data_IF_064322598357
#
_entry.id   IF_064322598357
#
_cell.length_a   1.000
_cell.length_b   1.000
_cell.length_c   1.000
_cell.angle_alpha   90.00
_cell.angle_beta   90.00
_cell.angle_gamma   90.00
#
_symmetry.space_group_name_H-M   'P 1'
#
loop_
_entity.id
_entity.type
_entity.pdbx_description
1 polymer ?
#
# COMPACT_ATOMS: atom_id res chain seq x y z
N UNK A 1 -33.70 10.06 -0.41
CA UNK A 1 -33.67 9.31 0.80
C UNK A 1 -32.09 9.13 1.49
N UNK A 2 -31.51 9.47 0.82
CA UNK A 2 -30.28 8.62 1.55
C UNK A 2 -28.99 10.21 2.04
N UNK A 3 -29.14 11.07 1.50
CA UNK A 3 -28.66 12.45 1.73
C UNK A 3 -29.40 12.84 2.98
N UNK A 4 -30.59 12.55 3.56
CA UNK A 4 -31.29 13.34 4.88
C UNK A 4 -30.84 12.42 5.54
N UNK A 5 -30.34 11.03 5.77
CA UNK A 5 -29.75 10.46 6.99
C UNK A 5 -28.29 10.81 7.14
N UNK A 6 -28.13 11.17 6.54
CA UNK A 6 -26.07 11.64 6.99
C UNK A 6 -26.30 13.02 7.35
N UNK A 7 -27.22 13.28 7.66
CA UNK A 7 -27.22 14.94 8.10
C UNK A 7 -27.50 15.20 9.53
N UNK A 8 -28.76 13.90 9.97
CA UNK A 8 -29.24 14.10 10.77
C UNK A 8 -28.31 13.23 11.71
N UNK A 9 -27.24 12.43 11.60
CA UNK A 9 -26.47 11.30 12.49
C UNK A 9 -25.46 12.55 12.76
N UNK A 10 -24.55 13.86 12.31
CA UNK A 10 -24.31 14.81 12.74
C UNK A 10 -24.63 15.89 13.59
N UNK A 11 -25.95 15.68 13.83
CA UNK A 11 -27.01 16.30 14.53
C UNK A 11 -27.42 16.01 15.72
N UNK A 12 -27.52 14.64 15.63
CA UNK A 12 -28.04 14.14 17.04
C UNK A 12 -26.65 13.81 17.70
N UNK A 13 -25.36 13.87 17.11
CA UNK A 13 -24.33 13.93 18.37
C UNK A 13 -23.74 15.50 18.71
N UNK A 14 -24.88 16.73 18.32
CA UNK A 14 -24.34 17.93 18.80
C UNK A 14 -25.75 18.21 19.52
N UNK A 15 -26.61 17.90 19.65
CA UNK A 15 -27.54 18.00 20.51
C UNK A 15 -28.16 17.17 21.54
N UNK A 16 -27.79 16.21 22.63
CA UNK A 16 -27.39 15.74 23.74
C UNK A 16 -26.89 16.44 24.67
N UNK A 17 -26.08 17.23 24.37
CA UNK A 17 -24.93 18.09 25.33
C UNK A 17 -26.34 19.22 26.00
N UNK A 18 -26.87 20.11 25.76
CA UNK A 18 -27.87 21.30 25.71
C UNK A 18 -29.19 21.25 26.56
N UNK A 19 -29.78 20.44 27.36
CA UNK A 19 -30.80 20.64 28.13
C UNK A 19 -30.36 19.72 29.41
N UNK A 20 -29.49 20.35 30.31
CA UNK A 20 -29.23 20.11 31.56
C UNK A 20 -28.23 20.55 32.01
N UNK A 21 -27.85 21.91 32.63
CA UNK A 21 -27.52 22.80 33.49
C UNK A 21 -27.30 23.97 33.58
N UNK A 22 -28.60 24.67 34.50
CA UNK A 22 -28.26 25.96 35.58
C UNK A 22 -28.10 25.36 36.59
N UNK A 23 -26.43 25.09 36.59
CA UNK A 23 -25.52 24.80 37.81
C UNK A 23 -24.39 25.77 37.47
N UNK A 24 -23.92 26.58 37.72
CA UNK A 24 -22.61 27.28 37.91
C UNK A 24 -21.68 26.05 38.34
N UNK A 25 -20.99 25.93 38.20
CA UNK A 25 -19.41 25.13 38.02
C UNK A 25 -18.36 25.54 37.03
N UNK A 26 -17.37 26.78 37.42
CA UNK A 26 -16.12 26.66 37.12
C UNK A 26 -15.79 25.77 36.10
N UNK A 27 -16.02 25.66 34.54
CA UNK A 27 -15.41 25.08 33.65
C UNK A 27 -14.13 24.87 33.64
N UNK A 28 -13.54 23.84 33.84
CA UNK A 28 -12.01 23.25 33.01
C UNK A 28 -12.88 22.92 31.52
N UNK A 29 -12.41 24.00 31.49
CA UNK A 29 -12.45 23.47 29.83
C UNK A 29 -10.45 23.04 29.21
N UNK A 30 -11.17 21.85 28.96
CA UNK A 30 -10.38 21.07 28.37
C UNK A 30 -9.61 21.86 27.36
N UNK A 31 -8.42 21.78 27.49
CA UNK A 31 -7.52 22.78 26.17
C UNK A 31 -8.11 22.46 24.56
N UNK A 32 -8.39 22.35 23.85
CA UNK A 32 -8.44 22.28 22.52
C UNK A 32 -7.15 21.62 21.56
N UNK A 33 -7.45 20.50 21.41
CA UNK A 33 -6.69 19.66 21.04
C UNK A 33 -5.69 20.78 19.65
N UNK A 34 -4.21 20.24 19.61
CA UNK A 34 -3.44 20.56 18.72
C UNK A 34 -3.67 20.06 17.46
N UNK A 35 -3.41 21.03 16.76
CA UNK A 35 -3.57 20.71 15.60
C UNK A 35 -2.47 21.01 14.56
N UNK A 36 -1.77 20.33 13.12
CA UNK A 36 -1.09 20.61 12.75
C UNK A 36 -1.34 20.17 11.21
N UNK A 37 -0.34 21.35 10.18
CA UNK A 37 -0.61 21.22 8.88
C UNK A 37 0.55 20.62 8.08
N UNK A 38 0.65 19.25 7.69
CA UNK A 38 1.94 19.08 6.86
C UNK A 38 1.61 19.39 5.17
N UNK A 39 1.99 20.33 4.55
CA UNK A 39 1.99 20.75 3.41
C UNK A 39 3.06 19.97 2.21
N UNK A 40 2.17 19.92 1.42
CA UNK A 40 2.92 18.85 0.40
C UNK A 40 2.74 19.39 -1.10
N UNK A 41 3.41 19.29 -2.25
CA UNK A 41 2.54 19.47 -3.90
C UNK A 41 1.26 18.93 -3.91
N UNK A 42 1.08 18.26 -3.59
CA UNK A 42 -0.64 17.32 -3.54
C UNK A 42 -1.55 18.09 -2.74
N UNK A 43 -1.16 19.16 -2.23
CA UNK A 43 -2.06 19.57 -1.23
C UNK A 43 -1.85 19.38 0.60
N UNK A 44 -2.63 20.25 1.31
CA UNK A 44 -2.05 20.15 3.13
C UNK A 44 -3.21 19.38 3.59
N UNK A 45 -2.39 18.40 4.48
CA UNK A 45 -3.32 17.80 5.50
C UNK A 45 -3.27 18.31 6.82
N UNK A 46 -4.59 18.36 6.97
CA UNK A 46 -4.51 18.76 8.52
C UNK A 46 -5.12 17.35 9.67
N UNK A 47 -4.17 17.44 10.34
CA UNK A 47 -3.88 16.55 11.67
C UNK A 47 -4.12 17.21 12.62
N UNK A 48 -5.10 16.11 13.63
CA UNK A 48 -5.18 16.69 15.18
C UNK A 48 -4.47 15.97 15.98
N UNK A 49 -3.64 15.89 16.48
CA UNK A 49 -2.87 15.44 17.48
C UNK A 49 -3.52 15.11 18.78
N UNK A 50 -3.42 13.68 19.46
CA UNK A 50 -3.76 13.29 20.99
C UNK A 50 -3.44 13.61 21.83
N UNK A 51 -4.16 14.09 22.58
CA UNK A 51 -3.86 14.50 23.99
C UNK A 51 -3.38 12.90 25.30
N UNK A 52 -4.02 11.69 24.68
CA UNK A 52 -3.36 10.62 25.21
C UNK A 52 -2.36 9.90 24.76
N UNK A 53 -1.51 10.63 24.44
CA UNK A 53 -0.34 10.16 23.64
C UNK A 53 0.90 11.47 23.91
N UNK A 54 0.58 11.91 24.79
CA UNK A 54 1.59 13.23 25.22
C UNK A 54 3.25 12.87 24.98
N UNK A 55 3.77 11.95 25.27
CA UNK A 55 5.18 11.87 24.84
C UNK A 55 5.39 11.94 22.92
N UNK A 56 4.65 11.43 22.42
CA UNK A 56 4.64 11.37 20.61
C UNK A 56 4.33 13.03 20.15
N UNK A 57 3.16 13.41 20.92
CA UNK A 57 2.53 14.88 20.45
C UNK A 57 3.63 15.73 20.64
N UNK A 58 4.07 15.85 22.19
CA UNK A 58 4.98 17.06 22.51
C UNK A 58 6.32 16.70 21.51
N UNK A 59 6.80 16.38 21.59
CA UNK A 59 8.17 15.41 20.58
C UNK A 59 7.55 16.26 19.47
N UNK A 60 6.40 15.78 18.89
CA UNK A 60 6.27 16.41 17.08
C UNK A 60 6.49 17.49 16.94
N UNK A 61 5.83 18.26 18.17
CA UNK A 61 5.34 19.47 18.21
C UNK A 61 6.52 20.49 18.49
N UNK A 62 7.89 19.83 19.50
CA UNK A 62 8.86 20.49 19.38
C UNK A 62 9.59 19.86 18.20
N UNK A 63 10.14 19.51 17.45
CA UNK A 63 10.49 19.01 16.17
C UNK A 63 10.00 19.50 14.77
N UNK A 64 8.67 20.13 14.57
CA UNK A 64 8.03 20.59 13.88
C UNK A 64 8.13 22.36 14.39
N UNK A 65 8.36 23.20 15.56
CA UNK A 65 8.86 24.06 15.69
C UNK A 65 10.25 23.93 15.43
N UNK A 66 10.84 23.22 15.68
CA UNK A 66 12.88 23.49 15.11
C UNK A 66 13.05 23.32 14.10
N UNK A 67 12.12 23.15 12.73
CA UNK A 67 11.71 23.44 11.41
C UNK A 67 12.48 22.11 11.22
N UNK A 68 12.40 20.53 11.59
CA UNK A 68 13.22 19.57 11.68
C UNK A 68 12.64 18.51 10.24
N UNK A 69 11.26 18.72 10.37
CA UNK A 69 10.37 18.77 9.43
C UNK A 69 10.32 19.18 7.84
N UNK A 70 11.22 20.18 7.91
CA UNK A 70 11.14 21.06 6.30
C UNK A 70 11.59 20.70 5.42
N UNK A 71 11.56 20.00 4.05
CA UNK A 71 11.75 19.70 2.94
C UNK A 71 12.23 18.25 3.29
N UNK A 72 11.48 17.15 3.70
CA UNK A 72 11.53 16.05 4.25
C UNK A 72 10.71 15.22 3.09
N UNK A 73 11.06 13.88 2.84
CA UNK A 73 10.65 12.51 1.88
C UNK A 73 9.39 12.22 2.53
N UNK A 74 8.73 11.83 1.76
CA UNK A 74 7.95 10.67 2.20
C UNK A 74 8.67 9.87 1.40
N UNK A 75 9.41 8.66 2.04
CA UNK A 75 10.55 7.96 1.43
C UNK A 75 10.32 7.23 1.46
N UNK A 76 8.89 6.82 1.47
CA UNK A 76 8.33 5.11 1.26
C UNK A 76 6.68 5.16 1.41
N UNK A 77 6.19 4.62 0.54
CA UNK A 77 4.61 5.16 -0.28
C UNK A 77 4.24 3.48 -0.57
N UNK A 78 3.56 3.40 0.15
CA UNK A 78 2.77 2.21 -0.36
C UNK A 78 1.33 1.95 -0.30
N UNK A 79 0.88 2.00 -2.09
CA UNK A 79 -0.39 1.91 -2.04
C UNK A 79 -1.27 0.75 -1.04
N UNK A 80 -2.67 1.23 -0.82
CA UNK A 80 -2.97 0.46 0.14
C UNK A 80 -2.36 0.17 1.66
N UNK A 81 -1.19 0.89 1.99
CA UNK A 81 -0.95 0.94 2.71
C UNK A 81 -0.56 1.75 4.06
N UNK A 82 0.17 2.63 3.45
CA UNK A 82 0.51 3.90 3.77
C UNK A 82 1.94 4.75 3.48
N UNK A 83 1.96 6.11 3.21
CA UNK A 83 3.11 7.21 3.40
C UNK A 83 3.84 7.47 4.87
N UNK A 84 5.61 7.48 4.60
CA UNK A 84 5.87 7.27 5.77
C UNK A 84 7.20 8.10 5.52
N UNK A 85 7.12 9.28 6.33
CA UNK A 85 8.26 10.20 6.25
C UNK A 85 8.87 10.33 7.57
N UNK A 86 9.58 11.63 8.00
CA UNK A 86 10.50 11.71 8.77
C UNK A 86 11.76 11.68 9.28
N UNK A 87 12.48 10.89 7.78
CA UNK A 87 13.63 10.44 7.90
C UNK A 87 14.76 11.80 7.83
N UNK A 88 15.26 12.24 8.95
CA UNK A 88 16.54 13.58 8.36
C UNK A 88 17.11 13.51 7.70
N UNK A 89 17.79 12.42 6.73
CA UNK A 89 18.71 11.88 5.87
C UNK A 89 17.89 12.30 4.45
N UNK A 90 16.58 11.91 4.55
CA UNK A 90 15.99 13.10 2.95
C UNK A 90 16.59 13.90 2.66
N UNK A 91 16.64 14.97 3.16
CA UNK A 91 16.41 16.09 3.10
C UNK A 91 17.17 16.57 1.82
N UNK A 92 18.50 16.11 1.79
CA UNK A 92 19.73 15.88 0.66
C UNK A 92 19.79 14.61 -0.06
N UNK A 93 18.65 13.78 0.02
CA UNK A 93 19.18 12.48 -0.50
C UNK A 93 18.99 12.60 -1.96
N UNK A 94 19.94 11.62 -2.72
CA UNK A 94 20.42 11.40 -4.24
C UNK A 94 18.73 10.35 -4.80
N UNK A 95 18.74 10.82 -5.62
CA UNK A 95 17.88 9.72 -6.53
C UNK A 95 18.25 8.42 -5.79
N UNK A 96 17.51 7.33 -5.68
CA UNK A 96 18.05 5.68 -5.16
C UNK A 96 18.35 5.42 -3.73
N UNK A 97 19.20 6.46 -3.34
CA UNK A 97 19.59 6.42 -1.89
C UNK A 97 18.52 5.73 -0.85
N UNK A 98 19.03 4.64 -0.32
CA UNK A 98 18.07 4.05 0.51
C UNK A 98 17.84 4.75 2.20
N UNK A 99 16.89 5.19 2.44
CA UNK A 99 16.25 6.04 3.47
C UNK A 99 15.49 5.05 5.24
N UNK A 100 14.89 5.34 5.79
CA UNK A 100 14.26 5.08 7.12
C UNK A 100 15.66 4.52 7.99
N UNK A 101 16.72 5.28 7.98
CA UNK A 101 17.41 4.92 9.18
C UNK A 101 18.15 5.28 9.50
N UNK A 102 17.66 7.06 9.11
CA UNK A 102 17.86 8.67 10.26
C UNK A 102 16.81 8.90 10.98
N UNK A 103 17.20 9.95 12.29
CA UNK A 103 16.33 10.18 13.41
C UNK A 103 16.75 11.04 14.15
N UNK A 104 16.41 11.92 15.42
CA UNK A 104 16.99 12.82 15.86
C UNK A 104 18.04 12.17 16.74
N UNK A 105 18.70 10.90 16.92
CA UNK A 105 19.54 10.29 17.86
C UNK A 105 18.79 9.82 19.08
N UNK A 106 17.53 9.97 18.95
CA UNK A 106 16.88 9.15 20.78
C UNK A 106 15.63 8.43 19.99
N UNK A 107 14.91 7.52 21.07
CA UNK A 107 13.52 7.17 20.62
C UNK A 107 12.90 7.71 21.93
N UNK A 108 11.12 7.73 21.90
CA UNK A 108 10.18 7.42 22.58
C UNK A 108 9.75 6.32 22.99
N UNK A 109 9.41 6.14 24.33
CA UNK A 109 8.61 5.13 24.96
C UNK A 109 7.22 4.41 24.07
N UNK A 110 6.93 3.29 24.26
CA UNK A 110 5.36 2.95 23.13
C UNK A 110 3.85 3.37 24.05
N UNK A 111 3.61 4.61 23.37
CA UNK A 111 1.85 4.58 24.23
C UNK A 111 1.25 4.23 23.56
N UNK A 112 0.93 2.77 23.30
CA UNK A 112 0.02 2.14 22.33
C UNK A 112 -1.43 1.75 23.19
N UNK A 113 -2.60 2.75 22.22
CA UNK A 113 -3.56 2.12 22.90
C UNK A 113 -4.93 1.60 22.58
N UNK A 114 -5.99 1.43 23.11
CA UNK A 114 -6.58 -0.28 22.36
C UNK A 114 -7.81 1.35 21.52
N UNK A 115 -7.74 2.30 21.72
CA UNK A 115 -8.64 3.40 21.37
C UNK A 115 -8.54 4.31 20.06
N UNK A 116 -6.81 3.95 19.77
CA UNK A 116 -6.19 4.58 18.90
C UNK A 116 -5.72 3.41 17.83
N UNK A 117 -6.75 3.47 16.26
CA UNK A 117 -6.75 2.58 15.62
C UNK A 117 -5.86 3.14 14.48
N UNK A 118 -5.22 1.83 13.68
CA UNK A 118 -4.48 2.32 12.69
C UNK A 118 -5.66 2.22 11.13
N UNK A 119 -6.77 3.66 11.13
CA UNK A 119 -7.59 3.62 10.14
C UNK A 119 -7.01 4.54 9.30
N UNK A 120 -7.59 4.97 7.97
CA UNK A 120 -7.36 5.77 6.83
C UNK A 120 -6.86 7.31 7.77
N UNK A 121 -6.12 7.56 7.45
CA UNK A 121 -5.51 9.21 8.30
C UNK A 121 -4.80 9.26 9.77
N UNK A 122 -4.84 7.62 9.93
CA UNK A 122 -3.81 7.72 11.19
C UNK A 122 -2.91 8.50 11.04
N UNK A 123 -2.12 9.63 11.78
CA UNK A 123 -1.13 9.56 12.49
C UNK A 123 0.22 8.56 13.24
N UNK A 124 0.90 7.87 12.72
CA UNK A 124 1.44 6.57 13.60
C UNK A 124 3.18 6.56 13.34
N UNK A 125 3.51 6.65 14.62
CA UNK A 125 5.08 6.66 14.69
C UNK A 125 5.76 5.50 13.59
N UNK A 126 6.76 5.22 13.20
CA UNK A 126 7.36 4.18 12.56
C UNK A 126 8.31 3.71 14.05
N UNK A 127 9.04 2.19 13.93
CA UNK A 127 9.82 1.73 14.75
C UNK A 127 10.60 1.03 14.34
N UNK A 128 11.84 0.56 14.78
CA UNK A 128 12.28 -0.37 14.17
C UNK A 128 12.18 -1.76 14.45
N UNK A 129 11.86 -3.22 14.00
CA UNK A 129 11.19 -4.38 14.47
C UNK A 129 11.37 -5.05 15.98
N UNK A 130 10.67 -5.92 16.48
CA UNK A 130 10.64 -6.83 17.49
C UNK A 130 12.30 -7.12 18.18
N UNK A 131 12.51 -7.67 17.56
CA UNK A 131 14.01 -8.51 17.42
C UNK A 131 15.50 -7.45 18.07
N UNK A 132 15.55 -6.39 17.66
CA UNK A 132 16.50 -5.10 17.83
C UNK A 132 15.66 -4.01 18.80
N UNK A 133 14.38 -4.07 18.96
CA UNK A 133 13.48 -2.76 19.71
C UNK A 133 12.33 -3.45 20.70
N UNK A 134 12.67 -4.42 21.67
CA UNK A 134 11.87 -5.54 22.22
C UNK A 134 10.57 -4.47 23.02
N UNK A 135 11.11 -3.31 23.68
CA UNK A 135 10.43 -2.80 23.80
C UNK A 135 9.83 -1.49 23.71
N UNK A 136 9.46 -2.08 21.89
CA UNK A 136 8.29 -1.36 20.90
C UNK A 136 8.96 0.02 21.17
N UNK A 137 9.78 0.43 21.72
CA UNK A 137 10.21 2.45 21.10
C UNK A 137 10.03 2.98 20.03
N UNK A 138 8.99 3.95 20.02
CA UNK A 138 9.35 4.75 18.73
C UNK A 138 10.59 5.54 18.06
N UNK A 139 10.21 5.43 16.93
CA UNK A 139 11.58 6.65 16.48
C UNK A 139 11.14 7.82 16.56
N UNK A 140 12.69 8.47 17.03
CA UNK A 140 12.41 10.28 17.24
C UNK A 140 11.49 10.92 16.62
N UNK A 141 11.41 10.90 15.22
CA UNK A 141 11.28 11.80 14.06
C UNK A 141 10.03 10.83 13.20
N UNK A 142 10.49 9.81 12.66
CA UNK A 142 9.87 9.02 11.94
C UNK A 142 8.54 8.72 11.83
N UNK A 143 7.45 8.83 11.45
CA UNK A 143 6.27 8.86 11.51
C UNK A 143 5.09 7.87 9.87
N UNK A 144 4.14 7.44 10.06
CA UNK A 144 3.21 7.01 8.47
C UNK A 144 1.89 7.58 8.96
N UNK A 145 1.46 7.93 7.68
CA UNK A 145 -0.11 8.52 7.85
C UNK A 145 -0.85 7.01 7.13
N UNK A 146 -1.34 6.56 7.20
CA UNK A 146 -2.30 5.07 7.12
C UNK A 146 -2.89 5.94 5.71
N UNK A 147 -2.82 5.04 4.86
CA UNK A 147 -3.85 4.82 3.76
C UNK A 147 -4.80 3.88 3.73
N UNK A 148 -4.44 2.62 3.53
CA UNK A 148 -5.06 1.16 4.17
C UNK A 148 -5.94 0.79 3.06
N UNK A 149 -6.45 0.01 3.48
CA UNK A 149 -7.63 -0.39 2.28
C UNK A 149 -8.89 -0.93 3.29
N UNK A 150 -10.35 -1.12 2.85
CA UNK A 150 -11.72 -1.52 3.10
C UNK A 150 -11.25 -3.36 3.18
N UNK A 151 -11.60 -3.68 4.63
CA UNK A 151 -12.07 -5.23 4.69
C UNK A 151 -13.61 -5.68 4.92
N UNK A 152 -13.63 -6.74 4.55
CA UNK A 152 -14.81 -7.58 5.19
C UNK A 152 -14.65 -8.25 6.28
N UNK A 153 -16.07 -8.52 6.68
CA UNK A 153 -15.86 -8.87 8.05
C UNK A 153 -14.91 -10.07 8.39
N UNK A 154 -15.29 -10.75 7.55
CA UNK A 154 -14.46 -12.21 7.37
C UNK A 154 -12.75 -12.02 6.87
N UNK A 155 -12.45 -11.33 6.10
CA UNK A 155 -11.05 -10.86 6.09
C UNK A 155 -10.59 -10.67 7.46
N UNK A 156 -11.35 -9.36 7.75
CA UNK A 156 -10.84 -8.50 9.37
C UNK A 156 -10.91 -9.82 10.47
N UNK A 157 -11.71 -10.73 10.39
CA UNK A 157 -11.74 -11.10 11.77
C UNK A 157 -10.22 -12.47 11.42
N UNK A 158 -9.85 -12.93 10.83
CA UNK A 158 -8.74 -13.48 10.10
C UNK A 158 -7.72 -13.08 10.07
N UNK A 159 -7.65 -11.65 10.01
CA UNK A 159 -6.50 -11.00 10.40
C UNK A 159 -6.31 -10.42 12.17
N UNK A 160 -7.36 -10.13 12.70
CA UNK A 160 -7.56 -10.25 14.44
C UNK A 160 -6.59 -11.60 14.79
N UNK A 161 -7.28 -12.71 14.26
CA UNK A 161 -6.98 -13.92 14.67
C UNK A 161 -5.31 -13.86 14.80
N UNK A 162 -4.83 -13.80 13.39
CA UNK A 162 -3.41 -13.92 12.59
C UNK A 162 -2.56 -13.05 13.62
N UNK A 163 -3.01 -11.75 14.10
CA UNK A 163 -2.46 -10.54 14.89
C UNK A 163 -2.34 -11.13 16.42
N UNK A 164 -3.27 -11.77 16.65
CA UNK A 164 -3.49 -11.98 18.15
C UNK A 164 -2.32 -12.53 18.97
N UNK A 165 -1.11 -12.69 18.95
CA UNK A 165 0.05 -13.27 19.14
C UNK A 165 0.86 -11.91 19.15
N UNK A 166 0.71 -10.88 18.78
CA UNK A 166 1.73 -9.49 18.66
C UNK A 166 1.10 -8.77 18.73
N UNK A 167 -0.44 -8.62 19.58
CA UNK A 167 -0.76 -7.68 19.98
C UNK A 167 -0.92 -8.05 22.02
N UNK A 168 -1.49 -6.96 22.62
CA UNK A 168 -1.44 -7.44 23.81
C UNK A 168 -2.55 -8.06 24.49
N UNK A 169 -2.05 -8.70 25.24
CA UNK A 169 -3.25 -9.82 25.75
C UNK A 169 -4.58 -9.06 26.29
N UNK A 170 -5.64 -9.87 25.86
CA UNK A 170 -6.63 -9.48 26.57
C UNK A 170 -7.04 -8.20 25.30
N UNK A 171 -6.48 -7.71 24.55
CA UNK A 171 -7.20 -6.70 23.58
C UNK A 171 -8.39 -7.10 22.10
N UNK A 172 -9.43 -6.76 22.09
CA UNK A 172 -10.69 -6.90 21.79
C UNK A 172 -10.85 -5.73 20.72
N UNK A 173 -11.39 -6.03 19.86
CA UNK A 173 -12.17 -5.00 18.77
C UNK A 173 -13.37 -4.90 19.33
N UNK A 174 -13.97 -3.74 19.45
CA UNK A 174 -15.85 -3.45 19.47
C UNK A 174 -16.28 -3.53 17.82
N UNK A 175 -17.35 -3.92 18.01
CA UNK A 175 -18.32 -3.79 16.47
C UNK A 175 -17.97 -2.84 16.05
N UNK A 176 -18.08 -0.99 16.53
CA UNK A 176 -17.92 -0.11 16.16
C UNK A 176 -16.61 0.38 15.40
N UNK A 177 -15.31 -0.20 16.00
CA UNK A 177 -14.14 -0.59 15.27
C UNK A 177 -13.71 -1.71 14.36
N UNK A 178 -14.38 -2.68 14.28
CA UNK A 178 -14.97 -3.34 13.41
C UNK A 178 -15.41 -2.75 12.27
N UNK A 179 -16.32 -1.89 12.41
CA UNK A 179 -17.10 -1.15 11.07
C UNK A 179 -16.04 -0.45 10.30
N UNK A 180 -15.22 0.66 11.30
CA UNK A 180 -14.20 1.62 10.56
C UNK A 180 -13.19 0.66 9.90
N UNK A 181 -12.68 0.20 9.93
CA UNK A 181 -12.17 -1.01 8.55
C UNK A 181 -12.67 -1.20 7.68
N UNK A 182 -13.87 -1.81 7.63
CA UNK A 182 -15.33 -2.15 6.97
C UNK A 182 -15.22 -0.27 5.97
N UNK A 183 -15.73 0.50 6.70
CA UNK A 183 -15.87 1.85 5.89
C UNK A 183 -14.82 2.61 5.43
N UNK A 184 -14.17 3.13 6.61
CA UNK A 184 -12.92 4.16 6.04
C UNK A 184 -11.35 3.26 5.76
N UNK A 185 -11.95 1.64 5.69
CA UNK A 185 -10.28 1.08 5.63
C UNK A 185 -9.00 1.38 6.73
N UNK A 186 -7.94 0.84 6.70
CA UNK A 186 -7.18 1.09 7.38
C UNK A 186 -5.99 -0.37 7.24
N UNK A 187 -5.14 -0.70 8.57
CA UNK A 187 -4.09 -1.55 8.63
C UNK A 187 -4.00 -1.89 9.88
N UNK A 188 -5.05 -2.88 10.33
CA UNK A 188 -5.53 -3.48 11.49
C UNK A 188 -4.67 -4.16 12.25
N UNK A 189 -3.56 -4.76 11.36
CA UNK A 189 -2.48 -5.68 11.36
C UNK A 189 -1.09 -4.54 12.30
N UNK A 190 -1.79 -3.69 12.15
CA UNK A 190 -0.31 -3.33 12.87
C UNK A 190 -1.44 -2.23 14.50
N UNK A 191 -2.54 -2.57 14.92
CA UNK A 191 -3.04 -2.21 16.41
C UNK A 191 -2.26 -2.80 17.25
N UNK A 192 -2.21 -2.34 18.34
CA UNK A 192 -1.36 -2.49 19.72
C UNK A 192 0.20 -2.78 19.45
N UNK A 193 0.34 -2.28 17.97
CA UNK A 193 2.10 -2.47 17.73
C UNK A 193 2.78 -1.80 17.40
N UNK A 194 2.22 -0.45 17.10
CA UNK A 194 2.73 0.80 17.08
C UNK A 194 1.86 1.63 17.50
N UNK A 195 2.63 3.27 18.06
CA UNK A 195 1.53 4.52 18.48
C UNK A 195 0.97 5.29 17.62
N UNK A 196 -0.55 5.21 17.71
CA UNK A 196 -0.84 6.21 16.93
C UNK A 196 -1.23 7.15 17.80
N UNK A 197 -0.68 8.96 17.10
CA UNK A 197 -0.62 9.80 17.88
C UNK A 197 -1.45 11.19 17.29
N UNK A 198 -2.58 10.69 16.03
CA UNK A 198 -2.69 12.05 15.51
C UNK A 198 -4.18 11.13 14.87
N UNK A 199 -4.89 12.16 14.11
CA UNK A 199 -5.45 11.67 12.98
C UNK A 199 -5.66 13.31 11.92
N UNK A 200 -5.85 12.75 10.83
CA UNK A 200 -5.98 13.41 9.42
C UNK A 200 -7.52 13.51 9.72
N UNK A 201 -7.81 15.45 9.72
CA UNK A 201 -9.36 15.44 9.51
C UNK A 201 -9.89 16.00 8.52
N UNK A 202 -8.34 16.74 7.68
CA UNK A 202 -8.74 17.49 6.83
C UNK A 202 -7.68 17.09 5.64
N UNK A 203 -8.09 16.93 3.95
CA UNK A 203 -7.05 16.30 2.94
C UNK A 203 -7.05 15.01 3.30
N UNK A 204 -8.20 14.40 3.44
CA UNK A 204 -7.96 12.67 2.96
C UNK A 204 -7.72 12.34 1.62
N UNK A 205 -7.92 12.97 1.01
CA UNK A 205 -7.45 12.88 -0.44
C UNK A 205 -6.23 12.93 -1.16
N UNK A 206 -5.50 13.64 -0.40
CA UNK A 206 -3.93 14.01 -0.46
C UNK A 206 -3.32 13.06 -0.37
N UNK A 207 -3.87 11.79 0.79
CA UNK A 207 -3.23 10.63 0.93
C UNK A 207 -3.12 9.47 -0.15
N UNK A 208 -4.70 9.75 -0.88
CA UNK A 208 -4.55 8.88 -2.18
C UNK A 208 -3.72 9.13 -3.22
N UNK A 209 -3.38 10.72 -3.19
CA UNK A 209 -2.54 10.97 -4.44
C UNK A 209 -1.54 10.55 -4.13
N UNK A 210 -0.85 10.91 -3.27
CA UNK A 210 0.10 10.34 -2.54
C UNK A 210 0.65 9.27 -2.83
N UNK A 211 -0.17 8.04 -2.05
CA UNK A 211 0.29 6.78 -2.55
C UNK A 211 0.26 6.09 -3.89
N UNK A 212 -0.77 6.52 -4.99
CA UNK A 212 -0.92 6.73 -6.38
C UNK A 212 0.69 6.94 -7.21
N UNK A 213 1.07 7.74 -6.45
CA UNK A 213 2.86 8.48 -7.44
C UNK A 213 3.82 6.79 -7.63
N UNK A 214 4.56 6.79 -8.50
CA UNK A 214 5.00 5.79 -9.02
C UNK A 214 5.97 5.83 -8.48
N UNK A 215 6.27 4.33 -7.79
CA UNK A 215 7.31 3.66 -7.09
C UNK A 215 8.79 3.35 -7.93
N UNK A 216 9.88 3.12 -7.49
CA UNK A 216 10.76 2.64 -8.09
C UNK A 216 10.51 1.16 -8.04
N UNK A 217 10.44 0.35 -9.55
CA UNK A 217 9.62 -0.89 -9.78
C UNK A 217 10.59 -1.55 -10.62
N UNK A 218 10.03 -2.88 -11.35
CA UNK A 218 9.94 -3.74 -12.34
C UNK A 218 8.45 -3.42 -12.70
N UNK A 219 8.61 -3.23 -14.50
CA UNK A 219 7.35 -3.39 -15.24
C UNK A 219 7.20 -5.05 -14.48
N UNK A 220 5.97 -5.50 -14.61
CA UNK A 220 5.24 -7.09 -14.50
C UNK A 220 4.57 -7.38 -15.84
N UNK A 221 4.20 -8.19 -16.25
CA UNK A 221 3.60 -8.88 -17.16
C UNK A 221 2.98 -10.10 -17.00
N UNK A 222 1.29 -10.02 -16.78
CA UNK A 222 0.73 -11.14 -16.85
C UNK A 222 0.48 -11.78 -18.58
N UNK A 223 0.73 -13.51 -18.81
CA UNK A 223 0.65 -14.32 -19.94
C UNK A 223 -0.17 -15.09 -19.96
N UNK A 224 -0.73 -16.07 -20.90
CA UNK A 224 -1.24 -17.43 -21.23
C UNK A 224 -0.50 -17.91 -22.22
N UNK A 225 0.31 -18.89 -22.56
CA UNK A 225 1.49 -19.56 -23.68
C UNK A 225 1.24 -21.06 -23.81
N UNK A 226 1.29 -21.19 -24.56
CA UNK A 226 1.24 -22.46 -25.38
C UNK A 226 2.53 -22.74 -25.87
N UNK A 227 3.49 -23.67 -26.08
CA UNK A 227 4.97 -24.04 -26.11
C UNK A 227 4.90 -25.26 -26.50
N UNK A 228 4.93 -24.96 -28.29
CA UNK A 228 5.59 -26.20 -29.66
C UNK A 228 6.66 -26.07 -29.33
N UNK A 229 7.39 -27.34 -28.96
CA UNK A 229 8.70 -27.40 -28.40
C UNK A 229 9.60 -28.06 -29.65
N UNK A 230 10.60 -27.10 -29.98
CA UNK A 230 11.36 -27.79 -30.68
C UNK A 230 12.40 -28.31 -30.35
N UNK A 231 12.65 -29.80 -31.10
CA UNK A 231 14.08 -31.16 -30.73
C UNK A 231 15.17 -30.54 -31.29
N UNK A 232 15.19 -29.66 -32.13
CA UNK A 232 16.24 -28.35 -32.93
C UNK A 232 15.74 -27.57 -33.46
N UNK A 233 16.18 -26.43 -32.11
CA UNK A 233 15.72 -24.85 -32.48
C UNK A 233 16.21 -23.87 -33.77
N UNK A 234 17.69 -24.51 -34.28
CA UNK A 234 18.44 -24.14 -34.88
C UNK A 234 17.91 -25.01 -36.15
N UNK A 235 16.56 -26.01 -36.72
CA UNK A 235 16.15 -26.47 -38.01
C UNK A 235 15.34 -25.53 -38.42
N UNK A 236 15.78 -24.86 -39.58
CA UNK A 236 14.31 -24.03 -39.93
C UNK A 236 13.59 -24.80 -40.44
N UNK A 237 13.38 -25.91 -40.82
CA UNK A 237 11.96 -26.84 -41.35
C UNK A 237 11.57 -27.04 -40.46
N UNK A 238 12.04 -27.76 -39.18
CA UNK A 238 11.47 -28.11 -38.34
C UNK A 238 10.55 -26.65 -37.35
N UNK A 239 11.16 -25.52 -36.78
CA UNK A 239 10.62 -24.31 -36.73
C UNK A 239 9.28 -23.94 -37.62
N UNK A 240 9.62 -23.84 -38.91
CA UNK A 240 8.55 -23.64 -40.12
C UNK A 240 7.22 -24.23 -39.93
N UNK A 241 7.62 -25.91 -39.83
CA UNK A 241 6.35 -26.31 -39.23
C UNK A 241 5.66 -26.58 -38.49
N UNK A 242 6.66 -25.98 -37.05
CA UNK A 242 5.89 -25.74 -35.64
C UNK A 242 5.13 -24.03 -35.65
N UNK A 243 5.81 -23.53 -36.47
CA UNK A 243 5.12 -21.95 -36.82
C UNK A 243 3.83 -21.78 -37.67
N UNK A 244 3.97 -22.80 -38.50
CA UNK A 244 2.32 -23.29 -39.32
C UNK A 244 1.33 -23.96 -38.79
N UNK A 245 1.86 -25.14 -37.58
CA UNK A 245 0.78 -25.35 -36.49
C UNK A 245 0.68 -24.37 -35.03
N UNK A 246 1.42 -23.29 -35.18
CA UNK A 246 1.01 -21.97 -34.12
C UNK A 246 0.08 -21.28 -34.79
N UNK A 247 -0.04 -20.91 -35.85
CA UNK A 247 -0.81 -20.22 -36.70
C UNK A 247 -2.59 -21.11 -36.98
N UNK A 248 -2.34 -22.16 -36.93
CA UNK A 248 -3.78 -23.14 -36.81
C UNK A 248 -4.01 -22.79 -35.55
N UNK A 249 -3.20 -23.34 -34.34
CA UNK A 249 -4.12 -22.98 -33.00
C UNK A 249 -4.55 -21.02 -32.56
N UNK A 250 -3.66 -20.41 -33.12
CA UNK A 250 -3.81 -19.33 -33.02
C UNK A 250 -5.50 -18.70 -33.86
N UNK A 251 -5.46 -19.58 -34.90
CA UNK A 251 -6.74 -19.21 -35.43
C UNK A 251 -8.26 -20.04 -34.88
N UNK A 252 -7.97 -20.98 -34.48
CA UNK A 252 -8.93 -21.21 -33.54
C UNK A 252 -8.91 -21.07 -32.05
N UNK A 253 -7.89 -19.89 -31.46
CA UNK A 253 -7.84 -19.64 -30.34
C UNK A 253 -9.20 -18.18 -31.01
N UNK A 254 -9.17 -17.72 -31.73
CA UNK A 254 -9.60 -16.44 -32.36
C UNK A 254 -11.09 -16.71 -32.17
N UNK A 255 -11.11 -17.99 -32.98
CA UNK A 255 -12.77 -18.93 -33.53
C UNK A 255 -13.45 -19.50 -32.13
N UNK A 256 -13.17 -19.11 -30.39
CA UNK A 256 -13.32 -19.30 -30.19
C UNK A 256 -13.29 -20.71 -28.89
N UNK A 257 -12.26 -21.29 -29.50
CA UNK A 257 -11.17 -22.37 -29.06
C UNK A 257 -11.32 -22.67 -27.62
N UNK A 258 -11.03 -23.27 -26.48
CA UNK A 258 -10.86 -23.18 -25.06
C UNK A 258 -9.07 -23.19 -25.33
N UNK A 259 -8.30 -21.72 -24.75
CA UNK A 259 -7.08 -21.89 -24.31
C UNK A 259 -6.69 -22.83 -23.42
N UNK A 260 -7.06 -23.48 -22.49
CA UNK A 260 -6.53 -24.16 -21.38
C UNK A 260 -6.84 -25.50 -22.05
N UNK A 261 -8.10 -26.03 -22.56
CA UNK A 261 -8.03 -27.50 -23.50
C UNK A 261 -6.93 -27.04 -24.55
N UNK A 262 -6.10 -26.52 -24.86
CA UNK A 262 -5.39 -26.21 -26.21
C UNK A 262 -4.01 -26.22 -25.46
N UNK A 263 -3.87 -25.96 -24.14
CA UNK A 263 -2.70 -25.81 -23.66
C UNK A 263 -2.19 -27.46 -23.26
N UNK A 264 -3.27 -28.02 -22.50
CA UNK A 264 -3.49 -29.52 -22.44
C UNK A 264 -3.28 -30.46 -23.00
N UNK A 265 -3.51 -30.19 -24.56
CA UNK A 265 -3.06 -30.91 -25.52
C UNK A 265 -2.03 -30.85 -26.27
N UNK A 266 -1.42 -29.99 -26.18
CA UNK A 266 -0.36 -29.09 -27.25
C UNK A 266 0.71 -28.47 -26.66
N UNK A 267 0.69 -28.28 -25.07
CA UNK A 267 1.59 -27.62 -24.85
C UNK A 267 3.11 -28.67 -24.53
N UNK A 268 4.42 -28.09 -24.50
CA UNK A 268 4.95 -29.26 -24.14
C UNK A 268 5.59 -28.34 -22.74
N UNK A 269 5.55 -27.38 -22.42
CA UNK A 269 6.04 -26.28 -20.73
C UNK A 269 5.66 -26.98 -19.81
N UNK A 270 6.14 -28.09 -18.79
CA UNK A 270 5.66 -28.41 -17.97
C UNK A 270 5.35 -27.31 -16.78
N UNK A 271 5.82 -26.17 -16.76
CA UNK A 271 5.67 -25.10 -15.85
C UNK A 271 4.42 -24.75 -15.64
N UNK A 272 3.60 -24.25 -16.85
CA UNK A 272 2.52 -23.27 -17.08
C UNK A 272 1.32 -24.96 -17.43
N UNK A 273 1.33 -25.77 -17.98
CA UNK A 273 0.41 -26.54 -18.44
C UNK A 273 -0.90 -26.74 -16.97
N UNK A 274 -0.33 -26.87 -16.06
CA UNK A 274 -0.92 -26.72 -14.62
C UNK A 274 -2.13 -26.11 -14.73
N UNK A 275 -2.23 -24.76 -14.93
CA UNK A 275 -2.36 -23.19 -14.92
C UNK A 275 -2.81 -22.83 -15.99
N UNK A 276 -3.21 -23.81 -17.20
CA UNK A 276 -3.89 -23.23 -18.81
C UNK A 276 -2.68 -22.15 -19.19
N UNK A 277 -1.14 -23.01 -18.89
CA UNK A 277 -0.05 -21.54 -19.51
C UNK A 277 -0.11 -20.61 -19.08
N UNK A 278 -0.68 -20.27 -17.65
CA UNK A 278 -0.32 -18.87 -17.20
C UNK A 278 0.78 -18.72 -16.52
N UNK A 279 1.53 -17.44 -16.90
CA UNK A 279 2.61 -16.85 -15.95
C UNK A 279 1.97 -15.59 -15.25
N UNK A 280 2.11 -15.43 -14.39
CA UNK A 280 1.56 -14.38 -13.82
C UNK A 280 2.23 -13.33 -12.86
N UNK A 281 2.48 -11.83 -13.43
CA UNK A 281 2.99 -11.22 -12.91
C UNK A 281 4.81 -11.02 -12.61
N UNK A 282 4.76 -11.46 -13.81
CA UNK A 282 6.75 -11.72 -13.63
C UNK A 282 7.08 -10.73 -13.97
N UNK A 283 7.96 -10.31 -13.95
CA UNK A 283 8.89 -8.74 -13.95
C UNK A 283 9.59 -9.04 -15.19
N UNK A 284 10.12 -8.02 -15.80
CA UNK A 284 10.89 -7.90 -17.17
C UNK A 284 12.01 -7.94 -17.08
N UNK A 285 12.30 -8.67 -17.77
CA UNK A 285 13.64 -9.97 -18.07
C UNK A 285 13.97 -10.82 -17.50
N UNK A 286 13.19 -11.41 -16.84
CA UNK A 286 12.97 -12.56 -16.28
C UNK A 286 12.68 -14.06 -17.62
N UNK A 287 12.09 -13.71 -18.77
CA UNK A 287 11.87 -14.45 -19.72
C UNK A 287 12.92 -14.06 -20.52
N UNK A 288 12.99 -15.31 -21.67
CA UNK A 288 13.88 -15.52 -23.15
C UNK A 288 13.82 -14.10 -23.67
N UNK A 289 14.65 -13.61 -24.68
CA UNK A 289 14.12 -12.01 -25.33
C UNK A 289 12.75 -11.98 -25.69
N UNK A 290 12.89 -12.57 -26.74
CA UNK A 290 12.00 -12.67 -27.82
C UNK A 290 10.14 -13.09 -26.98
N UNK A 291 10.07 -14.04 -26.03
CA UNK A 291 8.99 -14.39 -25.04
C UNK A 291 9.00 -12.75 -24.14
N UNK A 292 9.95 -11.81 -23.40
CA UNK A 292 10.13 -11.16 -22.69
C UNK A 292 9.10 -9.78 -23.49
N UNK A 293 10.05 -9.43 -24.75
CA UNK A 293 9.76 -8.41 -25.98
C UNK A 293 8.20 -8.79 -26.12
N UNK A 294 7.49 -9.64 -26.73
CA UNK A 294 6.24 -9.57 -27.05
C UNK A 294 5.27 -9.43 -25.55
N UNK A 295 5.77 -10.16 -24.63
CA UNK A 295 4.80 -10.21 -22.92
C UNK A 295 4.58 -8.62 -22.64
N UNK A 296 5.51 -7.90 -22.82
CA UNK A 296 5.89 -6.08 -22.59
C UNK A 296 5.85 -5.62 -23.47
N UNK A 297 5.64 -5.39 -24.57
CA UNK A 297 5.78 -4.78 -25.80
C UNK A 297 4.64 -4.68 -26.39
N UNK A 298 3.39 -5.72 -26.66
CA UNK A 298 2.44 -5.49 -27.05
C UNK A 298 1.35 -5.42 -25.97
N UNK A 299 0.04 -5.14 -26.80
CA UNK A 299 -1.01 -4.24 -26.21
C UNK A 299 -1.75 -5.30 -24.85
N UNK A 300 -2.37 -4.81 -24.22
CA UNK A 300 -3.06 -6.70 -23.47
C UNK A 300 -4.50 -6.69 -23.84
N UNK A 301 -4.43 -8.51 -24.58
CA UNK A 301 -5.81 -9.14 -25.48
C UNK A 301 -4.41 -9.12 -26.63
N UNK A 302 -3.59 -8.81 -27.13
CA UNK A 302 -2.56 -9.33 -28.06
C UNK A 302 -2.39 -10.88 -27.93
N UNK A 303 -2.22 -11.24 -28.89
CA UNK A 303 -2.40 -13.36 -29.50
C UNK A 303 -1.06 -13.08 -30.37
N UNK A 304 -0.41 -13.51 -30.22
CA UNK A 304 0.90 -13.88 -31.32
C UNK A 304 1.69 -14.82 -31.00
N UNK A 305 2.78 -15.41 -32.14
CA UNK A 305 3.57 -16.70 -31.94
C UNK A 305 5.19 -15.87 -31.93
N UNK A 306 6.19 -16.12 -31.37
CA UNK A 306 7.21 -15.78 -31.15
C UNK A 306 8.50 -17.21 -30.94
N UNK A 307 9.07 -17.05 -31.84
CA UNK A 307 10.40 -18.10 -31.83
C UNK A 307 11.20 -17.99 -30.50
N UNK A 308 11.76 -19.00 -30.04
CA UNK A 308 12.38 -18.91 -28.87
C UNK A 308 13.49 -20.09 -28.95
N UNK A 309 14.80 -20.17 -28.04
CA UNK A 309 15.60 -21.34 -28.71
C UNK A 309 14.78 -22.98 -27.80
N UNK A 310 13.88 -22.57 -27.31
CA UNK A 310 12.82 -23.64 -26.68
C UNK A 310 11.90 -24.62 -28.30
N UNK A 311 11.65 -23.48 -29.08
CA UNK A 311 10.68 -23.75 -30.42
C UNK A 311 9.46 -22.57 -29.85
N UNK A 312 8.26 -22.85 -30.87
CA UNK A 312 7.20 -21.93 -30.67
C UNK A 312 6.32 -21.22 -29.68
N UNK A 313 6.19 -20.43 -28.88
CA UNK A 313 5.04 -19.67 -28.28
C UNK A 313 3.83 -19.30 -28.53
N UNK A 314 3.01 -19.66 -28.48
CA UNK A 314 1.70 -18.87 -28.38
C UNK A 314 1.57 -18.22 -27.46
N UNK A 315 1.54 -16.61 -27.37
CA UNK A 315 1.51 -15.97 -26.61
C UNK A 315 0.13 -15.09 -26.23
N UNK A 316 -0.58 -14.74 -25.24
CA UNK A 316 -1.95 -13.95 -25.15
C UNK A 316 -1.39 -13.33 -24.14
N UNK A 317 -1.49 -11.79 -23.84
CA UNK A 317 -1.40 -10.89 -23.05
C UNK A 317 -2.21 -10.71 -22.21
N UNK A 318 -2.39 -10.89 -21.12
CA UNK A 318 -3.47 -10.92 -20.25
C UNK A 318 -3.46 -9.58 -19.06
N UNK A 319 -2.14 -9.15 -19.12
CA UNK A 319 -2.26 -7.73 -18.40
C UNK A 319 -0.51 -7.37 -18.12
N UNK A 320 -0.54 -6.09 -17.45
CA UNK A 320 0.86 -5.20 -17.47
C UNK A 320 0.31 -4.52 -16.34
N UNK A 321 1.58 -4.53 -15.30
CA UNK A 321 1.68 -4.03 -14.06
C UNK A 321 2.81 -3.69 -13.81
N UNK A 322 2.86 -3.14 -12.44
CA UNK A 322 4.43 -2.66 -11.77
C UNK A 322 4.25 -3.39 -10.76
N UNK A 323 5.79 -4.08 -10.34
CA UNK A 323 5.88 -4.32 -9.06
C UNK A 323 6.92 -3.67 -8.52
N UNK A 324 6.99 -2.82 -7.66
CA UNK A 324 7.83 -2.08 -6.86
C UNK A 324 8.91 -2.44 -6.08
N UNK A 325 10.79 -2.08 -6.69
CA UNK A 325 11.55 -2.85 -5.78
C UNK A 325 11.90 -2.35 -4.88
N UNK A 326 11.12 -0.61 -4.31
CA UNK A 326 11.89 0.01 -3.12
C UNK A 326 10.23 0.82 -3.44
N UNK A 327 9.54 1.17 -2.27
CA UNK A 327 8.95 1.76 -2.11
C UNK A 327 9.03 3.21 -1.99
N UNK A 328 10.18 3.69 -2.22
CA UNK A 328 10.20 5.37 -2.78
C UNK A 328 10.14 5.69 -4.11
N UNK A 329 9.39 6.77 -4.02
CA UNK A 329 8.36 7.62 -4.82
C UNK A 329 9.60 7.44 -5.87
N UNK A 330 9.19 7.55 -7.04
CA UNK A 330 10.35 7.99 -8.34
C UNK A 330 10.76 9.16 -8.68
N UNK A 331 8.97 9.86 -8.19
CA UNK A 331 9.28 11.83 -8.18
C UNK A 331 9.49 11.86 -6.73
N UNK A 332 10.33 12.89 -6.11
CA UNK A 332 10.64 12.81 -4.46
C UNK A 332 9.08 13.76 -4.06
N UNK A 333 8.37 13.19 -3.20
CA UNK A 333 7.29 13.84 -2.91
C UNK A 333 7.98 14.43 -1.29
N UNK A 334 7.88 15.90 -1.31
CA UNK A 334 8.25 16.63 -0.20
C UNK A 334 7.48 16.90 0.65
N UNK A 335 7.68 17.15 1.90
CA UNK A 335 6.78 17.96 2.83
C UNK A 335 7.40 18.60 4.19
N UNK A 336 6.60 19.60 4.74
CA UNK A 336 6.83 20.45 5.48
C UNK A 336 5.75 20.19 6.60
N UNK A 337 5.91 20.74 8.11
CA UNK A 337 4.79 20.50 9.16
C UNK A 337 5.03 21.92 10.00
N UNK A 338 3.76 22.53 9.72
CA UNK A 338 3.24 23.71 10.22
C UNK A 338 2.28 23.34 11.84
N UNK A 339 2.73 24.35 12.76
CA UNK A 339 1.89 23.76 13.79
C UNK A 339 0.75 24.90 13.65
N UNK A 340 -0.81 24.55 13.74
CA UNK A 340 -1.93 25.70 13.57
C UNK A 340 -2.06 25.82 15.57
N UNK A 341 -1.98 27.29 15.52
CA UNK A 341 -2.30 27.89 16.93
C UNK A 341 -3.59 28.41 17.02
#
# INVERSE_FOLDING_TARGET
MKKSFIRNIFLQISAIICSFFLISSAGCESPEPVKVVIHTDFGDMIIELSDSTPGHRDNFIKLANEGFYDNLLFHRVMDGFMIQGGDPDSKDALPGQRLGSGGPGYTIPAEMRADHLHVKGALAAARQGDSSNPTRASSGSQFYIVHGKTYTGEELDNIIERSSHMTIAGFEYTDEQKELYSTLGGAPFLDMNYTVFGQVIEGLDVIDSIAAVRTEGKRTASVRHILLKADNASDEAEMAALNVQANELMEAIKGGADFCELVTLYSKDPGSVKNCGAYIDFPEGQMVPAFNDFSFNEEVGALGAVDTRFGVHIIEVLNHGHKSTTNRPVEDVRFSVEILQ
#
